data_IF_963706753650
#
_entry.id   IF_963706753650
#
_cell.length_a   1.000
_cell.length_b   1.000
_cell.length_c   1.000
_cell.angle_alpha   90.00
_cell.angle_beta   90.00
_cell.angle_gamma   90.00
#
_symmetry.space_group_name_H-M   'P 1'
#
loop_
_entity.id
_entity.type
_entity.pdbx_description
1 polymer ?
#
# COMPACT_ATOMS: atom_id res chain seq x y z
N UNK A 1 -1.77 -22.60 0.08
CA UNK A 1 -2.05 -20.86 0.03
C UNK A 1 -1.59 -20.01 -0.52
N UNK A 2 -2.82 -19.44 -1.30
CA UNK A 2 -1.85 -18.28 -2.41
C UNK A 2 -1.74 -17.00 -1.66
N UNK A 3 -0.97 -16.81 -0.73
CA UNK A 3 -0.92 -15.59 -0.12
C UNK A 3 -0.85 -14.79 -1.05
N UNK A 4 -2.07 -13.33 -1.02
CA UNK A 4 -1.93 -12.43 -2.11
C UNK A 4 -0.69 -11.38 -1.76
N UNK A 5 0.06 -10.64 -2.68
CA UNK A 5 1.78 -9.91 -2.91
C UNK A 5 0.77 -8.95 -1.90
N UNK A 6 1.81 -8.34 -0.96
CA UNK A 6 1.67 -7.23 -0.14
C UNK A 6 1.16 -6.22 -0.40
N UNK A 7 0.37 -5.33 0.08
CA UNK A 7 0.21 -3.45 -0.61
C UNK A 7 1.49 -2.88 0.31
N UNK A 8 1.87 -1.64 -0.16
CA UNK A 8 3.00 -0.78 -0.42
C UNK A 8 1.88 -0.15 0.79
N UNK A 9 2.54 0.45 1.66
CA UNK A 9 2.24 1.54 2.69
C UNK A 9 1.79 2.73 1.30
N UNK A 10 1.00 3.12 2.02
CA UNK A 10 -0.19 4.42 1.18
C UNK A 10 0.03 5.61 1.33
N UNK A 11 0.98 5.82 2.69
CA UNK A 11 1.51 7.44 3.38
C UNK A 11 3.00 7.40 2.89
N UNK A 12 2.90 9.16 2.54
CA UNK A 12 4.31 9.82 2.52
C UNK A 12 5.49 9.34 3.25
N UNK A 13 6.18 9.11 3.03
CA UNK A 13 7.68 8.66 3.34
C UNK A 13 7.61 7.06 3.38
N UNK A 14 6.48 6.38 3.58
CA UNK A 14 6.45 4.82 4.20
C UNK A 14 7.20 4.19 3.11
N UNK A 15 7.86 3.16 3.01
CA UNK A 15 8.61 2.64 1.99
C UNK A 15 8.32 1.11 2.84
N UNK A 16 7.03 0.88 3.89
CA UNK A 16 6.95 -0.11 4.12
C UNK A 16 5.58 -1.00 3.51
N UNK A 17 5.16 -2.51 3.79
CA UNK A 17 4.83 -3.09 3.57
C UNK A 17 2.83 -2.96 4.08
N UNK A 18 1.87 -3.09 2.99
CA UNK A 18 0.51 -3.19 4.26
C UNK A 18 -0.08 -4.99 4.14
N UNK A 19 -0.02 -5.55 5.24
CA UNK A 19 -0.80 -6.86 5.22
C UNK A 19 -1.96 -7.13 5.85
N UNK A 20 -3.14 -7.73 5.37
CA UNK A 20 -4.32 -7.72 6.01
C UNK A 20 -4.43 -9.03 7.39
N UNK A 21 -4.23 -8.61 8.73
CA UNK A 21 -4.35 -9.32 9.85
C UNK A 21 -5.26 -9.19 10.06
N UNK A 22 -5.48 -10.80 10.55
CA UNK A 22 -6.98 -11.47 10.71
C UNK A 22 -6.74 -12.19 11.79
N UNK A 23 -5.87 -12.45 12.47
CA UNK A 23 -5.40 -13.31 13.76
C UNK A 23 -5.99 -12.72 14.75
N UNK A 24 -6.68 -11.58 15.37
CA UNK A 24 -6.79 -11.13 16.24
C UNK A 24 -8.20 -10.27 15.49
N UNK A 25 -9.71 -10.68 16.30
CA UNK A 25 -11.30 -9.39 16.00
C UNK A 25 -10.71 -8.38 16.76
N UNK A 26 -11.26 -6.97 15.65
CA UNK A 26 -11.63 -6.87 14.69
C UNK A 26 -10.67 -7.02 13.58
N UNK A 27 -10.39 -7.65 12.09
CA UNK A 27 -9.51 -7.48 11.49
C UNK A 27 -9.05 -6.13 10.82
N UNK A 28 -7.57 -5.92 10.82
CA UNK A 28 -7.80 -4.63 9.56
C UNK A 28 -6.43 -5.01 8.57
N UNK A 29 -5.70 -3.87 8.25
CA UNK A 29 -5.07 -3.28 6.71
C UNK A 29 -3.96 -2.57 7.96
N UNK A 30 -2.53 -3.34 8.09
CA UNK A 30 -1.69 -2.95 9.09
C UNK A 30 -0.49 -2.80 8.13
N UNK A 31 0.18 -1.51 8.85
CA UNK A 31 1.56 -1.74 7.87
C UNK A 31 2.53 -1.46 9.32
N UNK A 32 3.99 -2.38 9.36
CA UNK A 32 4.95 -3.01 10.05
C UNK A 32 5.72 -1.81 9.97
N UNK A 33 6.30 -0.94 9.45
CA UNK A 33 7.34 -0.05 9.26
C UNK A 33 6.69 1.45 9.75
N UNK A 34 5.20 1.70 9.22
CA UNK A 34 4.77 3.09 10.05
C UNK A 34 3.85 2.92 11.12
N UNK A 35 3.58 2.07 11.92
CA UNK A 35 2.45 1.31 12.47
C UNK A 35 1.37 1.98 11.99
N UNK A 36 0.68 1.93 10.74
CA UNK A 36 -0.73 2.70 10.47
C UNK A 36 -1.42 1.53 10.11
N UNK A 37 -2.93 1.35 10.63
CA UNK A 37 -3.67 0.52 10.93
C UNK A 37 -5.02 1.68 10.12
N UNK A 38 -6.00 0.40 9.22
CA UNK A 38 -7.01 1.01 8.80
C UNK A 38 -7.74 -0.33 9.10
N UNK A 39 -9.29 -0.20 9.78
CA UNK A 39 -10.01 -1.18 9.83
C UNK A 39 -11.10 -1.61 8.82
N UNK A 40 -11.19 0.08 7.83
CA UNK A 40 -12.59 0.07 6.90
C UNK A 40 -11.57 -0.17 5.70
N UNK A 41 -11.72 -1.03 4.48
CA UNK A 41 -11.37 -1.49 3.29
C UNK A 41 -11.75 -0.06 2.45
N UNK A 42 -12.51 0.80 2.79
CA UNK A 42 -12.45 2.17 1.84
C UNK A 42 -11.43 2.66 2.29
N UNK A 43 -11.30 3.56 3.65
CA UNK A 43 -10.85 3.67 4.54
C UNK A 43 -9.30 3.81 3.54
N UNK A 44 -8.41 2.53 3.84
CA UNK A 44 -7.20 2.38 2.90
C UNK A 44 -7.52 2.21 1.64
N UNK A 45 -8.17 2.21 0.97
CA UNK A 45 -8.50 2.53 -0.52
C UNK A 45 -8.19 3.73 -0.87
N UNK A 46 -9.38 4.39 -0.02
CA UNK A 46 -8.89 5.96 -0.24
C UNK A 46 -7.69 6.56 -0.13
N UNK A 47 -6.57 5.97 0.79
CA UNK A 47 -5.35 6.23 1.11
C UNK A 47 -4.64 6.09 0.08
N UNK A 48 -4.57 4.74 -0.63
CA UNK A 48 -3.75 4.60 -1.96
C UNK A 48 -4.61 5.43 -3.03
N UNK A 49 -5.46 5.91 -3.28
CA UNK A 49 -6.12 6.80 -4.43
C UNK A 49 -5.48 8.05 -3.99
N UNK A 50 -5.07 8.37 -2.80
CA UNK A 50 -4.33 9.83 -2.48
C UNK A 50 -2.81 9.95 -2.83
N UNK A 51 -2.65 9.19 -2.44
CA UNK A 51 -1.05 8.67 -2.49
C UNK A 51 -0.34 8.67 -4.15
N UNK A 52 -1.61 7.78 -4.61
CA UNK A 52 -1.18 8.06 -6.45
C UNK A 52 -1.56 9.24 -6.74
N UNK A 53 -2.64 9.90 -6.33
CA UNK A 53 -2.74 11.21 -6.71
C UNK A 53 -2.12 12.42 -7.13
N UNK A 54 -1.39 12.25 -5.52
CA UNK A 54 0.04 12.63 -5.29
C UNK A 54 1.28 12.80 -5.60
N UNK A 55 1.56 11.76 -6.12
CA UNK A 55 2.63 10.88 -6.69
C UNK A 55 2.72 10.41 -7.34
N UNK A 56 2.68 10.26 -8.49
CA UNK A 56 2.01 9.04 -9.70
C UNK A 56 2.62 7.88 -9.99
N UNK A 57 3.82 8.36 -9.55
CA UNK A 57 5.11 6.94 -9.93
C UNK A 57 4.60 5.93 -8.09
N UNK A 58 3.82 6.14 -7.54
CA UNK A 58 3.26 5.27 -6.63
C UNK A 58 2.33 4.61 -7.23
N UNK A 59 1.69 4.61 -7.86
CA UNK A 59 0.89 3.54 -8.97
C UNK A 59 1.52 2.69 -9.47
N UNK A 60 2.99 2.22 -9.59
CA UNK A 60 3.74 1.29 -9.60
C UNK A 60 3.66 0.11 -9.14
N UNK A 61 3.28 0.86 -7.92
CA UNK A 61 2.91 -0.36 -6.69
C UNK A 61 1.79 -0.92 -6.58
N UNK A 62 0.65 -0.33 -7.38
CA UNK A 62 -0.05 -0.64 -7.34
C UNK A 62 -1.19 -0.81 -8.87
N UNK A 63 -2.09 -1.83 -8.37
CA UNK A 63 -3.23 -2.44 -10.08
C UNK A 63 -4.70 -1.63 -10.14
N UNK A 64 -5.40 -1.36 -10.43
CA UNK A 64 -6.72 -0.91 -10.49
C UNK A 64 -7.85 -1.73 -11.03
N UNK A 65 -8.14 -2.84 -10.77
CA UNK A 65 -8.85 -3.78 -11.20
C UNK A 65 -10.57 -3.64 -10.66
N UNK A 66 -11.89 -3.43 -11.69
CA UNK A 66 -12.74 -3.54 -11.17
C UNK A 66 -13.09 -2.20 -9.79
N UNK A 67 -12.32 -1.09 -10.28
CA UNK A 67 -12.57 -0.15 -9.48
C UNK A 67 -11.71 0.24 -8.19
N UNK A 68 -11.47 -1.17 -7.46
CA UNK A 68 -10.14 -1.34 -6.90
C UNK A 68 -8.65 -1.13 -6.96
N UNK A 69 -8.34 -0.78 -5.62
CA UNK A 69 -6.75 -1.03 -5.97
C UNK A 69 -6.56 -2.45 -5.33
N UNK A 70 -5.53 -3.30 -6.27
CA UNK A 70 -4.49 -4.02 -5.78
C UNK A 70 -3.47 -3.98 -5.66
N UNK A 71 -2.27 -4.96 -5.22
CA UNK A 71 -1.02 -4.56 -5.13
C UNK A 71 -0.64 -5.59 -6.59
N UNK A 72 0.17 -4.41 -7.24
CA UNK A 72 1.03 -5.31 -8.66
C UNK A 72 2.24 -6.06 -8.44
N UNK A 73 2.58 -6.40 -6.90
CA UNK A 73 3.69 -7.37 -6.63
C UNK A 73 5.41 -6.14 -6.15
N UNK A 74 5.68 -6.83 -5.96
CA UNK A 74 7.14 -6.05 -5.18
C UNK A 74 8.20 -6.03 -6.33
N UNK A 75 8.07 -6.99 -7.66
CA UNK A 75 9.19 -7.35 -8.59
C UNK A 75 8.55 -6.29 -9.79
N UNK A 76 7.35 -5.68 -9.84
CA UNK A 76 7.01 -4.45 -10.76
C UNK A 76 7.55 -2.86 -10.48
N UNK A 77 7.84 -3.00 -9.27
CA UNK A 77 8.96 -1.22 -8.69
C UNK A 77 10.23 -1.04 -9.41
N UNK A 78 10.66 0.23 -9.85
CA UNK A 78 11.67 0.64 -10.52
C UNK A 78 12.37 0.55 -9.21
N UNK A 79 14.28 0.58 -9.10
CA UNK A 79 15.18 0.00 -8.81
C UNK A 79 15.17 1.41 -7.71
N UNK A 80 14.77 2.52 -8.59
CA UNK A 80 14.57 3.45 -7.64
C UNK A 80 13.77 4.20 -6.83
N UNK A 81 12.65 3.01 -6.54
CA UNK A 81 11.11 3.36 -6.19
C UNK A 81 11.76 3.81 -4.57
N UNK A 82 12.27 3.04 -3.66
CA UNK A 82 12.46 3.46 -2.47
C UNK A 82 13.07 4.47 -2.24
N UNK A 83 13.84 4.99 -2.64
CA UNK A 83 14.43 6.27 -2.78
C UNK A 83 13.81 7.35 -3.19
N UNK A 84 12.79 7.05 -4.30
CA UNK A 84 11.43 8.24 -4.50
C UNK A 84 11.32 8.19 -3.51
N UNK A 85 10.94 7.19 -2.56
CA UNK A 85 9.51 7.68 -1.17
C UNK A 85 10.30 8.09 0.06
N UNK A 86 11.71 7.98 -0.31
CA UNK A 86 12.56 8.87 1.25
C UNK A 86 12.53 10.15 0.81
N UNK A 87 12.10 10.75 -0.29
CA UNK A 87 12.09 12.18 -0.87
C UNK A 87 11.13 12.89 -0.62
N UNK A 88 9.32 12.08 -0.76
CA UNK A 88 8.05 12.66 -0.44
C UNK A 88 7.82 13.85 0.66
N UNK A 89 7.46 14.95 -0.11
CA UNK A 89 7.19 16.22 1.13
C UNK A 89 6.58 15.62 2.13
#
# INVERSE_FOLDING_TARGET
MTTSPPYRGPLPRCAGWVDWIDADPPPFWGCGECGSVWHEERDFQTRISRIVARHPYRADSYKRIEGKWLPAGPDVESVDHEERIGKEP
#
